data_IF_899467237445
#
_entry.id   IF_899467237445
#
_cell.length_a   1.000
_cell.length_b   1.000
_cell.length_c   1.000
_cell.angle_alpha   90.00
_cell.angle_beta   90.00
_cell.angle_gamma   90.00
#
_symmetry.space_group_name_H-M   'P 1'
#
loop_
_entity.id
_entity.type
_entity.pdbx_description
1 polymer ?
#
# COMPACT_ATOMS: atom_id res chain seq x y z
N UNK A 1 -15.41 -54.04 -5.13
CA UNK A 1 -16.47 -53.49 -4.64
C UNK A 1 -17.05 -52.27 -5.74
N UNK A 2 -16.62 -51.57 -6.28
CA UNK A 2 -17.02 -50.73 -7.21
C UNK A 2 -17.82 -51.07 -8.54
N UNK A 3 -17.27 -52.49 -9.25
CA UNK A 3 -17.75 -53.20 -10.37
C UNK A 3 -20.12 -53.72 -10.22
N UNK A 4 -19.61 -53.92 -8.99
CA UNK A 4 -21.08 -54.72 -8.33
C UNK A 4 -21.69 -53.14 -8.03
N UNK A 5 -21.35 -52.33 -7.64
CA UNK A 5 -22.30 -50.99 -7.87
C UNK A 5 -22.59 -50.40 -9.45
N UNK A 6 -21.97 -50.51 -9.90
CA UNK A 6 -22.22 -50.25 -11.76
C UNK A 6 -23.08 -51.19 -12.05
N UNK A 7 -23.13 -52.32 -11.93
CA UNK A 7 -24.46 -53.25 -12.45
C UNK A 7 -25.00 -53.32 -11.83
N UNK A 8 -25.77 -52.28 -10.67
CA UNK A 8 -26.76 -52.11 -10.17
C UNK A 8 -27.89 -50.50 -10.85
N UNK A 9 -27.02 -49.96 -11.45
CA UNK A 9 -27.11 -48.74 -11.75
C UNK A 9 -28.07 -48.95 -13.19
N UNK A 10 -27.75 -49.85 -13.99
CA UNK A 10 -28.52 -50.75 -15.24
C UNK A 10 -29.68 -50.92 -15.17
N UNK A 11 -30.37 -51.54 -13.91
CA UNK A 11 -31.53 -52.50 -13.26
C UNK A 11 -32.33 -51.24 -12.79
N UNK A 12 -32.35 -50.21 -12.43
CA UNK A 12 -33.44 -49.47 -12.17
C UNK A 12 -34.49 -49.50 -13.18
N UNK A 13 -35.65 -49.12 -12.93
CA UNK A 13 -36.79 -49.14 -13.52
C UNK A 13 -37.15 -47.69 -13.82
N UNK A 14 -37.31 -47.58 -14.51
CA UNK A 14 -37.37 -45.92 -14.94
C UNK A 14 -38.25 -44.76 -13.95
N UNK A 15 -39.22 -45.32 -13.00
CA UNK A 15 -39.37 -44.57 -11.83
C UNK A 15 -38.43 -44.15 -11.31
N UNK A 16 -37.19 -44.79 -10.61
CA UNK A 16 -36.60 -44.23 -10.12
C UNK A 16 -35.19 -43.56 -10.01
N UNK A 17 -35.34 -43.16 -11.77
CA UNK A 17 -34.83 -42.21 -12.47
C UNK A 17 -35.45 -40.87 -12.23
N UNK A 18 -36.49 -41.04 -12.62
CA UNK A 18 -37.07 -39.60 -12.12
C UNK A 18 -37.27 -39.13 -10.08
N UNK A 19 -37.17 -39.89 -9.25
CA UNK A 19 -36.80 -39.61 -7.96
C UNK A 19 -35.71 -39.01 -7.52
N UNK A 20 -34.67 -39.62 -8.32
CA UNK A 20 -33.19 -39.37 -8.07
C UNK A 20 -32.94 -37.58 -9.17
N UNK A 21 -33.84 -37.89 -10.22
CA UNK A 21 -33.98 -36.19 -10.82
C UNK A 21 -34.93 -35.62 -9.41
N UNK A 22 -35.65 -35.51 -9.17
CA UNK A 22 -36.65 -34.45 -8.18
C UNK A 22 -35.83 -34.37 -7.12
N UNK A 23 -34.87 -35.18 -6.38
CA UNK A 23 -34.39 -35.36 -5.31
C UNK A 23 -33.18 -34.21 -5.75
N UNK A 24 -32.43 -34.42 -6.75
CA UNK A 24 -30.97 -33.44 -7.40
C UNK A 24 -31.71 -32.35 -7.06
N UNK A 25 -32.59 -31.71 -8.08
CA UNK A 25 -33.58 -30.42 -8.29
C UNK A 25 -34.28 -29.78 -6.65
N UNK A 26 -34.28 -30.49 -5.79
CA UNK A 26 -34.77 -29.75 -4.78
C UNK A 26 -33.41 -29.28 -4.22
N UNK A 27 -32.30 -30.43 -4.10
CA UNK A 27 -30.84 -29.68 -3.51
C UNK A 27 -30.63 -28.64 -4.41
N UNK A 28 -30.40 -28.48 -5.91
CA UNK A 28 -29.98 -27.39 -6.41
C UNK A 28 -31.08 -26.17 -5.86
N UNK A 29 -32.53 -26.56 -6.12
CA UNK A 29 -33.02 -25.15 -5.74
C UNK A 29 -32.81 -24.19 -4.46
N UNK A 30 -32.89 -25.47 -3.06
CA UNK A 30 -32.67 -25.32 -1.80
C UNK A 30 -30.41 -24.59 -1.92
N UNK A 31 -29.72 -24.75 -2.40
CA UNK A 31 -28.50 -24.17 -2.75
C UNK A 31 -28.51 -22.32 -4.01
N UNK A 32 -29.77 -22.77 -4.55
CA UNK A 32 -30.12 -21.51 -5.37
C UNK A 32 -30.41 -20.79 -4.47
N UNK A 33 -31.52 -20.69 -3.56
CA UNK A 33 -32.38 -20.03 -2.70
C UNK A 33 -31.33 -19.78 -1.67
N UNK A 34 -30.56 -20.19 -0.76
CA UNK A 34 -29.70 -20.18 0.00
C UNK A 34 -28.64 -19.23 -0.77
N UNK A 35 -28.15 -19.50 -1.37
CA UNK A 35 -27.05 -18.21 -2.59
C UNK A 35 -27.72 -17.41 -2.69
N UNK A 36 -29.22 -17.11 -2.72
CA UNK A 36 -29.88 -15.61 -3.41
C UNK A 36 -30.26 -14.74 -1.86
N UNK A 37 -29.59 -15.33 -0.86
CA UNK A 37 -29.71 -14.97 0.29
C UNK A 37 -29.02 -13.92 0.58
N UNK A 38 -27.76 -14.71 0.16
CA UNK A 38 -26.08 -14.26 0.83
C UNK A 38 -25.91 -12.96 -0.60
N UNK A 39 -26.26 -13.37 -1.83
CA UNK A 39 -25.98 -12.44 -2.44
C UNK A 39 -26.91 -10.91 -2.41
N UNK A 40 -28.20 -11.33 -1.92
CA UNK A 40 -29.10 -9.85 -1.43
C UNK A 40 -28.14 -8.90 -0.37
N UNK A 41 -27.88 -9.87 0.81
CA UNK A 41 -26.74 -8.83 2.15
C UNK A 41 -25.88 -8.51 1.03
N UNK A 42 -25.16 -9.06 0.26
CA UNK A 42 -23.78 -8.14 -0.32
C UNK A 42 -24.04 -7.30 -0.91
N UNK A 43 -25.15 -7.31 -1.78
CA UNK A 43 -25.74 -6.25 -2.81
C UNK A 43 -26.44 -4.99 -1.52
N UNK A 44 -26.83 -4.88 -0.06
CA UNK A 44 -27.81 -4.30 0.15
C UNK A 44 -26.30 -3.53 0.98
N UNK A 45 -24.52 -4.17 1.42
CA UNK A 45 -24.04 -3.68 2.00
C UNK A 45 -23.84 -2.43 1.54
N UNK A 46 -23.63 -1.89 0.34
CA UNK A 46 -23.16 -0.75 -0.06
C UNK A 46 -23.77 0.19 -0.15
N UNK A 47 -25.64 0.00 -0.39
CA UNK A 47 -26.59 1.07 0.06
C UNK A 47 -26.83 1.32 1.07
N UNK A 48 -27.05 0.55 2.23
CA UNK A 48 -26.83 0.99 3.49
C UNK A 48 -26.17 2.13 3.94
N UNK A 49 -25.11 2.36 3.62
CA UNK A 49 -23.50 2.91 3.58
C UNK A 49 -24.00 4.41 3.10
N UNK A 50 -25.05 4.59 1.97
CA UNK A 50 -25.16 5.30 0.96
C UNK A 50 -26.58 6.31 2.02
N UNK A 51 -27.10 5.19 2.54
CA UNK A 51 -28.73 5.57 3.34
C UNK A 51 -28.15 6.52 4.73
N UNK A 52 -27.02 6.20 5.37
CA UNK A 52 -26.35 6.94 6.24
C UNK A 52 -25.79 8.14 5.99
N UNK A 53 -25.23 8.54 4.82
CA UNK A 53 -24.83 9.61 4.31
C UNK A 53 -25.58 10.79 3.61
N UNK A 54 -27.54 10.61 4.05
CA UNK A 54 -28.27 11.28 3.37
C UNK A 54 -28.90 11.79 4.94
N UNK A 55 -28.89 12.14 6.17
CA UNK A 55 -29.67 12.38 7.06
C UNK A 55 -28.60 14.06 7.21
N UNK A 56 -29.53 15.31 7.32
CA UNK A 56 -28.92 16.55 7.75
C UNK A 56 -28.38 16.58 8.77
N UNK A 57 -27.09 16.92 8.76
CA UNK A 57 -26.40 16.97 9.97
C UNK A 57 -26.67 18.57 10.24
N UNK A 58 -27.56 18.97 11.26
CA UNK A 58 -27.32 20.84 11.90
C UNK A 58 -26.42 20.54 13.24
N UNK A 59 -25.47 19.95 12.71
CA UNK A 59 -24.62 20.84 14.08
C UNK A 59 -23.22 20.54 13.97
N UNK A 60 -23.19 21.63 12.95
CA UNK A 60 -22.03 22.41 12.68
C UNK A 60 -20.86 22.78 13.73
N UNK A 61 -19.76 21.48 14.12
CA UNK A 61 -18.76 21.65 14.95
C UNK A 61 -17.80 20.49 14.70
N UNK A 62 -17.28 21.28 14.02
CA UNK A 62 -15.56 19.96 13.48
C UNK A 62 -15.64 18.68 13.70
N UNK A 63 -16.26 18.13 12.07
CA UNK A 63 -15.23 16.63 11.72
C UNK A 63 -14.16 17.63 11.07
N UNK A 64 -13.44 17.80 11.80
CA UNK A 64 -12.13 17.25 11.70
C UNK A 64 -11.56 16.52 11.16
N UNK A 65 -11.49 16.01 9.84
CA UNK A 65 -10.76 14.30 9.20
C UNK A 65 -9.78 14.52 10.42
N UNK A 66 -9.93 13.33 11.35
CA UNK A 66 -9.50 12.94 12.45
C UNK A 66 -7.80 12.08 11.81
N UNK A 67 -7.36 13.23 10.88
CA UNK A 67 -6.06 12.69 9.71
C UNK A 67 -4.68 12.86 11.18
N UNK A 68 -4.56 12.24 11.88
CA UNK A 68 -3.55 11.97 12.48
C UNK A 68 -2.34 12.29 11.74
N UNK A 69 -1.66 13.08 11.73
CA UNK A 69 -0.45 13.89 11.11
C UNK A 69 0.74 12.89 11.04
N UNK A 70 0.80 12.65 12.50
CA UNK A 70 2.11 11.69 12.72
C UNK A 70 1.85 10.17 12.10
N UNK A 71 0.80 9.36 12.14
CA UNK A 71 0.63 8.30 11.37
C UNK A 71 1.33 8.02 9.81
N UNK A 72 0.57 9.08 9.27
CA UNK A 72 0.73 9.11 7.73
C UNK A 72 1.88 10.09 7.62
N UNK A 73 2.70 10.58 8.42
CA UNK A 73 4.03 11.42 8.15
C UNK A 73 5.44 10.73 7.74
N UNK A 74 5.63 11.70 6.79
CA UNK A 74 7.22 11.07 5.49
C UNK A 74 7.77 11.98 5.78
N UNK A 75 9.06 11.64 5.28
CA UNK A 75 10.51 12.50 5.86
C UNK A 75 11.21 12.52 4.83
N UNK A 76 11.30 12.99 3.68
CA UNK A 76 12.25 12.58 2.76
C UNK A 76 13.76 13.47 3.10
N UNK A 77 14.67 12.79 3.04
CA UNK A 77 15.94 13.25 3.31
C UNK A 77 17.00 12.90 1.72
N UNK A 78 16.72 13.75 0.87
CA UNK A 78 17.45 13.70 -0.42
C UNK A 78 19.15 13.78 -0.38
N UNK A 79 19.59 13.45 0.67
CA UNK A 79 21.24 13.23 0.91
C UNK A 79 22.19 13.94 -0.20
N UNK A 80 22.89 14.91 0.14
CA UNK A 80 24.38 15.19 -0.53
C UNK A 80 25.55 13.76 -0.23
N UNK A 81 26.04 13.71 -1.05
CA UNK A 81 27.58 13.16 -0.61
C UNK A 81 28.45 13.66 -0.07
N UNK A 82 29.05 13.20 0.84
CA UNK A 82 30.55 13.72 1.67
C UNK A 82 30.23 14.71 2.98
N UNK A 83 28.65 14.72 2.95
CA UNK A 83 28.16 15.63 4.40
C UNK A 83 27.86 15.33 5.65
N UNK A 84 27.77 14.61 5.92
CA UNK A 84 28.10 13.65 7.24
C UNK A 84 26.71 12.66 7.07
N UNK A 85 26.21 11.93 5.82
CA UNK A 85 24.90 11.88 5.35
C UNK A 85 24.72 10.39 5.83
N UNK A 86 26.10 9.71 6.26
CA UNK A 86 25.78 8.46 6.49
C UNK A 86 25.37 8.41 8.13
N UNK A 87 26.87 8.83 8.64
CA UNK A 87 26.31 9.16 10.36
C UNK A 87 24.70 9.30 10.41
N UNK A 88 24.39 10.51 9.49
CA UNK A 88 22.60 10.94 10.36
C UNK A 88 21.45 10.05 9.85
N UNK A 89 21.78 8.75 9.17
CA UNK A 89 21.08 7.75 8.51
C UNK A 89 21.09 6.86 9.48
N UNK A 90 22.51 6.58 9.79
CA UNK A 90 22.62 5.44 11.39
C UNK A 90 21.67 5.69 12.13
N UNK A 91 21.73 6.79 12.46
CA UNK A 91 20.91 7.02 13.97
C UNK A 91 19.53 6.86 13.19
N UNK A 92 19.11 7.30 12.31
CA UNK A 92 18.09 7.17 11.91
C UNK A 92 17.31 5.48 12.06
N UNK A 93 18.36 4.25 11.30
CA UNK A 93 17.90 3.31 11.91
C UNK A 93 18.27 2.66 12.95
N UNK A 94 18.93 3.44 14.00
CA UNK A 94 18.97 2.74 15.27
C UNK A 94 17.88 3.21 16.42
N UNK A 95 17.11 4.60 15.62
CA UNK A 95 16.01 4.88 16.07
C UNK A 95 14.40 4.57 16.20
N UNK A 96 14.24 3.58 14.50
CA UNK A 96 13.23 3.73 14.11
C UNK A 96 12.48 2.56 14.35
N UNK A 97 13.00 1.41 15.01
CA UNK A 97 12.30 0.41 15.49
C UNK A 97 11.87 1.31 17.22
N UNK A 98 12.80 2.01 18.15
CA UNK A 98 11.91 2.48 19.24
C UNK A 98 10.71 3.28 19.03
N UNK A 99 10.80 4.04 18.39
CA UNK A 99 9.94 4.69 17.89
C UNK A 99 9.03 4.29 16.91
N UNK A 100 9.17 3.64 16.26
CA UNK A 100 8.11 2.77 15.49
C UNK A 100 7.86 3.61 14.03
N UNK A 101 8.92 3.76 13.53
CA UNK A 101 8.73 4.42 12.05
C UNK A 101 10.03 3.43 10.82
N UNK A 102 9.73 3.80 9.60
CA UNK A 102 10.31 3.21 8.93
C UNK A 102 11.68 3.64 8.34
N UNK A 103 12.60 3.40 8.08
CA UNK A 103 13.41 4.06 7.20
C UNK A 103 13.96 3.14 5.56
N UNK A 104 13.85 3.60 4.68
CA UNK A 104 13.47 3.39 3.56
C UNK A 104 15.22 4.14 2.43
N UNK A 105 15.28 3.03 2.02
CA UNK A 105 16.65 3.53 1.46
C UNK A 105 16.37 3.67 -0.36
N UNK A 106 16.51 4.83 -1.26
CA UNK A 106 16.16 5.16 -2.40
C UNK A 106 17.08 5.34 -3.01
N UNK A 107 17.44 3.82 -3.86
CA UNK A 107 18.42 3.44 -4.97
C UNK A 107 17.99 3.92 -6.27
N UNK A 108 18.96 4.42 -6.74
CA UNK A 108 18.30 5.00 -8.47
C UNK A 108 19.88 4.76 -9.35
N UNK A 109 19.43 4.12 -10.34
CA UNK A 109 20.18 3.38 -11.17
C UNK A 109 21.10 3.97 -12.02
N UNK A 110 22.30 3.97 -11.65
CA UNK A 110 23.75 4.80 -12.36
C UNK A 110 23.88 5.81 -11.15
N UNK A 111 23.44 6.09 -9.89
CA UNK A 111 23.80 6.76 -9.37
C UNK A 111 23.03 8.38 -9.82
N UNK A 112 22.57 8.44 -10.30
CA UNK A 112 21.80 9.46 -11.28
C UNK A 112 20.78 11.03 -10.35
N UNK A 113 21.03 11.89 -10.43
CA UNK A 113 20.36 12.63 -9.18
C UNK A 113 19.16 12.89 -10.05
N UNK A 114 18.35 13.28 -10.86
CA UNK A 114 17.68 13.39 -11.48
C UNK A 114 16.56 12.57 -11.76
N UNK A 115 15.51 11.46 -11.39
CA UNK A 115 14.69 11.25 -11.88
C UNK A 115 13.81 11.41 -13.07
N UNK A 116 13.48 10.36 -13.74
CA UNK A 116 12.74 10.72 -14.81
C UNK A 116 11.24 10.87 -15.07
N UNK A 117 11.00 11.01 -15.57
CA UNK A 117 9.08 11.55 -15.55
C UNK A 117 8.52 10.54 -15.17
N UNK A 118 8.80 9.51 -15.98
CA UNK A 118 7.84 8.03 -15.33
C UNK A 118 8.33 7.86 -13.67
N UNK A 119 9.55 7.90 -13.74
CA UNK A 119 10.35 7.10 -12.07
C UNK A 119 9.74 8.14 -11.22
N UNK A 120 9.33 9.63 -11.69
CA UNK A 120 9.22 10.95 -10.78
C UNK A 120 7.98 10.45 -9.67
N UNK A 121 6.87 10.19 -11.02
CA UNK A 121 5.35 9.69 -11.20
C UNK A 121 5.28 8.42 -10.11
N UNK A 122 5.92 7.12 -10.80
CA UNK A 122 5.92 6.27 -9.94
C UNK A 122 6.48 6.01 -8.10
N UNK A 123 7.58 6.94 -8.26
CA UNK A 123 8.13 7.71 -6.53
C UNK A 123 7.26 8.18 -6.05
N UNK A 124 6.20 9.07 -6.24
CA UNK A 124 5.24 9.89 -5.61
C UNK A 124 4.08 8.90 -5.21
N UNK A 125 3.36 8.29 -6.34
CA UNK A 125 2.71 6.95 -6.04
C UNK A 125 3.11 6.39 -4.87
N UNK A 126 4.05 6.01 -5.05
CA UNK A 126 4.78 4.97 -3.49
C UNK A 126 4.85 5.47 -2.66
N UNK A 127 5.08 6.99 -2.24
CA UNK A 127 5.27 7.60 -1.31
C UNK A 127 4.33 8.02 -0.48
N UNK A 128 3.09 7.81 -1.89
CA UNK A 128 2.04 8.58 -1.01
C UNK A 128 1.24 7.18 -1.13
N UNK A 129 1.21 6.47 -1.36
CA UNK A 129 0.24 5.05 -1.37
C UNK A 129 0.71 4.21 -0.53
N UNK A 130 1.77 3.87 0.04
CA UNK A 130 2.20 2.81 0.54
C UNK A 130 1.64 3.28 1.65
N UNK A 131 0.96 2.99 2.75
CA UNK A 131 0.50 3.07 3.86
C UNK A 131 0.77 2.55 5.13
N UNK A 132 1.37 1.37 4.86
CA UNK A 132 1.96 0.13 5.72
C UNK A 132 3.36 0.53 6.20
N UNK A 133 4.03 1.27 5.37
CA UNK A 133 5.31 1.99 5.68
C UNK A 133 5.67 3.34 6.00
N UNK A 134 3.92 4.18 6.59
CA UNK A 134 4.20 4.88 7.11
C UNK A 134 3.88 4.89 8.76
N UNK A 135 4.29 5.72 9.54
CA UNK A 135 5.80 7.00 9.33
C UNK A 135 6.84 6.44 8.60
N UNK A 136 7.43 7.43 7.95
CA UNK A 136 8.77 6.73 7.03
C UNK A 136 9.56 7.88 6.94
N UNK A 137 10.80 7.40 7.17
CA UNK A 137 12.35 8.56 6.68
C UNK A 137 12.59 7.93 5.23
N UNK A 138 12.54 8.07 4.28
CA UNK A 138 12.86 7.58 2.97
C UNK A 138 14.43 8.74 2.87
N UNK A 139 15.88 7.89 1.88
CA UNK A 139 16.86 8.70 2.04
C UNK A 139 17.43 7.96 1.00
N UNK A 140 17.87 9.21 0.35
CA UNK A 140 18.51 8.55 -1.21
C UNK A 140 19.48 9.93 -2.04
N UNK A 141 20.27 9.50 -3.21
CA UNK A 141 20.81 10.45 -3.64
C UNK A 141 20.20 10.86 -4.79
N UNK A 142 19.46 11.60 -4.63
CA UNK A 142 18.40 12.38 -5.28
C UNK A 142 18.44 13.86 -5.73
N UNK A 143 17.93 14.50 -6.04
CA UNK A 143 17.85 15.78 -6.68
C UNK A 143 16.17 16.43 -6.06
N UNK A 144 15.44 17.37 -5.72
CA UNK A 144 14.50 17.84 -5.30
C UNK A 144 13.61 17.18 -6.49
N UNK A 145 12.16 16.78 -5.38
CA UNK A 145 11.51 16.54 -6.31
C UNK A 145 10.21 17.30 -5.69
N UNK A 146 9.03 18.39 -6.69
CA UNK A 146 8.18 18.87 -6.18
C UNK A 146 7.34 18.00 -6.31
N UNK A 147 6.38 17.71 -5.21
CA UNK A 147 5.62 16.91 -4.94
C UNK A 147 3.93 17.04 -4.95
N UNK A 148 4.13 18.91 -5.62
CA UNK A 148 3.44 19.70 -5.78
C UNK A 148 2.76 19.68 -7.14
N UNK A 149 3.38 19.34 -8.08
CA UNK A 149 2.90 18.85 -9.88
C UNK A 149 2.21 17.85 -9.45
N UNK A 150 2.23 16.83 -8.81
CA UNK A 150 1.50 15.59 -8.82
C UNK A 150 0.31 15.57 -7.86
N UNK A 151 -0.83 16.74 -7.86
CA UNK A 151 -1.82 16.91 -7.41
C UNK A 151 -2.11 15.93 -5.95
N UNK A 152 -0.90 15.95 -5.42
CA UNK A 152 -1.45 14.74 -4.00
C UNK A 152 -1.46 15.66 -3.02
N UNK A 153 -2.55 15.29 -1.68
CA UNK A 153 -3.03 15.51 -1.18
C UNK A 153 -2.33 16.03 0.45
N UNK A 154 -1.09 14.91 0.35
CA UNK A 154 0.19 15.41 1.78
C UNK A 154 1.40 15.10 1.39
N UNK A 155 2.23 16.30 1.41
CA UNK A 155 3.10 16.24 0.74
C UNK A 155 3.94 15.43 1.95
N UNK A 156 5.61 15.20 1.54
CA UNK A 156 6.21 15.01 2.59
C UNK A 156 7.16 16.23 3.29
N UNK A 157 7.96 16.10 4.12
CA UNK A 157 8.62 17.16 5.13
C UNK A 157 10.07 16.90 4.67
N UNK A 158 10.91 17.52 3.89
CA UNK A 158 12.20 17.52 3.24
C UNK A 158 12.61 18.21 4.29
N UNK A 159 14.31 17.44 4.87
CA UNK A 159 15.10 18.12 5.01
C UNK A 159 16.18 17.81 4.55
N UNK A 160 17.65 18.13 4.78
CA UNK A 160 18.99 18.09 4.17
C UNK A 160 19.74 18.62 5.00
N UNK A 161 21.46 18.20 4.53
CA UNK A 161 22.52 18.86 5.60
C UNK A 161 23.71 19.16 4.28
N UNK A 162 23.86 19.56 4.26
CA UNK A 162 25.13 20.40 3.47
C UNK A 162 26.29 20.86 4.09
N UNK A 163 27.52 20.99 3.64
CA UNK A 163 28.58 20.84 4.15
C UNK A 163 29.20 22.71 3.05
N UNK A 164 30.12 22.98 3.77
CA UNK A 164 31.31 24.16 2.92
C UNK A 164 31.74 23.61 1.24
N UNK A 165 31.21 24.06 0.70
CA UNK A 165 31.65 23.59 -0.66
C UNK A 165 33.05 22.58 -1.08
N UNK A 166 34.32 23.75 -0.39
CA UNK A 166 35.34 22.90 -1.13
C UNK A 166 35.81 21.58 0.43
N UNK A 167 35.40 21.84 1.76
CA UNK A 167 35.35 20.96 2.26
C UNK A 167 35.17 19.97 1.93
N UNK A 168 33.51 19.49 1.39
CA UNK A 168 33.02 18.89 0.84
C UNK A 168 33.60 18.24 -0.31
N UNK A 169 34.37 18.96 -1.39
CA UNK A 169 34.85 18.47 -2.59
C UNK A 169 36.27 17.71 -2.23
N UNK A 170 37.18 18.46 -1.29
CA UNK A 170 38.33 17.95 -0.73
C UNK A 170 38.09 16.45 -0.24
N UNK A 171 36.72 16.11 0.84
CA UNK A 171 36.40 14.78 0.86
C UNK A 171 35.93 13.72 0.47
N UNK A 172 35.41 14.80 -0.88
CA UNK A 172 34.68 13.32 -2.48
C UNK A 172 36.25 12.78 -2.50
N UNK A 173 37.17 14.05 -3.04
CA UNK A 173 38.30 13.84 -4.08
C UNK A 173 39.23 13.05 -3.27
N UNK A 174 39.19 12.52 -1.99
CA UNK A 174 40.21 11.77 -1.19
C UNK A 174 39.59 10.19 -1.12
N UNK A 175 37.68 10.30 -0.47
CA UNK A 175 36.97 8.97 -0.87
C UNK A 175 37.14 8.44 -2.13
N UNK A 176 37.25 8.99 -3.37
CA UNK A 176 37.60 7.91 -4.26
C UNK A 176 38.57 7.54 -4.69
N UNK A 177 39.86 8.19 -3.98
CA UNK A 177 40.75 7.67 -4.06
C UNK A 177 41.11 6.09 -3.19
N UNK A 178 40.76 6.43 -1.79
CA UNK A 178 41.10 5.80 -0.47
C UNK A 178 39.74 5.00 0.23
N UNK A 179 38.78 5.42 -0.57
CA UNK A 179 37.28 4.81 0.04
C UNK A 179 36.83 5.32 1.45
N UNK A 180 35.92 5.05 2.00
CA UNK A 180 35.41 5.25 3.43
C UNK A 180 36.07 4.37 4.49
#
# INVERSE_FOLDING_TARGET
MLRKLLKMWILLRPTHWLILIALCAVTCAGYWLLWSEIRLEHAFKPLSKLGDSLTPDQHASSTTDDFDFEEHLVVLYNRVPKTGSTSFVNIAYDLCKPNKFHVLHINVTANMHVLSLPNQIQFVRNVSRWHEMKPALYHGHMAFLDFSKFQIAHKPIYINLVRKPLDRLVSYYYFLRFGD
#
